data_IF_536262687149
#
_entry.id   IF_536262687149
#
_cell.length_a   1.000
_cell.length_b   1.000
_cell.length_c   1.000
_cell.angle_alpha   90.00
_cell.angle_beta   90.00
_cell.angle_gamma   90.00
#
_symmetry.space_group_name_H-M   'P 1'
#
loop_
_entity.id
_entity.type
_entity.pdbx_description
1 polymer ?
#
# COMPACT_ATOMS: atom_id res chain seq x y z
N UNK A 1 12.00 -19.43 -4.66
CA UNK A 1 12.38 -18.50 -5.81
C UNK A 1 12.97 -17.23 -5.25
N UNK A 2 14.17 -16.63 -5.88
CA UNK A 2 14.64 -15.61 -5.80
C UNK A 2 13.76 -14.22 -4.91
N UNK A 3 14.12 -13.25 -4.13
CA UNK A 3 13.82 -12.14 -3.90
C UNK A 3 13.44 -11.38 -5.10
N UNK A 4 14.42 -10.90 -6.05
CA UNK A 4 13.85 -10.30 -7.40
C UNK A 4 12.70 -11.19 -8.35
N UNK A 5 12.99 -12.22 -8.39
CA UNK A 5 11.91 -13.05 -9.05
C UNK A 5 10.41 -13.06 -8.30
N UNK A 6 10.65 -13.01 -6.97
CA UNK A 6 9.05 -12.89 -6.02
C UNK A 6 8.39 -11.86 -6.54
N UNK A 7 9.35 -10.37 -6.46
CA UNK A 7 9.45 -9.02 -6.19
C UNK A 7 8.44 -8.92 -7.92
N UNK A 8 8.78 -9.46 -9.26
CA UNK A 8 8.18 -9.05 -10.72
C UNK A 8 7.25 -10.24 -10.56
N UNK A 9 7.05 -11.22 -9.83
CA UNK A 9 5.50 -12.15 -10.57
C UNK A 9 4.81 -11.32 -9.83
N UNK A 10 5.06 -10.60 -8.43
CA UNK A 10 4.23 -9.37 -7.86
C UNK A 10 3.97 -8.24 -8.70
N UNK A 11 4.96 -7.46 -9.30
CA UNK A 11 4.49 -6.53 -9.91
C UNK A 11 3.69 -7.37 -11.02
N UNK A 12 3.66 -8.06 -11.93
CA UNK A 12 2.58 -8.61 -12.83
C UNK A 12 1.54 -9.09 -12.57
N UNK A 13 1.30 -9.61 -11.12
CA UNK A 13 -0.16 -10.09 -10.50
C UNK A 13 -0.65 -8.33 -10.84
N UNK A 14 -0.10 -7.55 -10.14
CA UNK A 14 -0.64 -5.73 -9.53
C UNK A 14 -1.17 -5.23 -10.82
N UNK A 15 -0.39 -5.46 -11.96
CA UNK A 15 -0.01 -5.40 -13.69
C UNK A 15 -1.64 -5.33 -13.93
N UNK A 16 -1.66 -6.94 -13.70
CA UNK A 16 -2.93 -7.42 -13.94
C UNK A 16 -4.24 -7.14 -13.59
N UNK A 17 -4.31 -6.92 -12.38
CA UNK A 17 -5.23 -5.98 -11.19
C UNK A 17 -5.26 -4.66 -12.26
N UNK A 18 -4.65 -3.73 -12.43
CA UNK A 18 -4.66 -2.38 -12.68
C UNK A 18 -5.27 -2.40 -14.16
N UNK A 19 -4.94 -3.83 -15.11
CA UNK A 19 -5.38 -3.65 -16.74
C UNK A 19 -6.88 -3.68 -16.23
N UNK A 20 -7.54 -4.46 -15.31
CA UNK A 20 -9.00 -5.14 -14.94
C UNK A 20 -9.62 -3.92 -14.35
N UNK A 21 -8.96 -3.04 -13.19
CA UNK A 21 -9.29 -1.75 -12.83
C UNK A 21 -9.71 -0.90 -14.04
N UNK A 22 -8.68 -0.74 -15.20
CA UNK A 22 -9.07 0.28 -16.48
C UNK A 22 -10.43 0.28 -17.09
N UNK A 23 -10.43 -1.33 -17.70
CA UNK A 23 -11.24 -2.11 -18.31
C UNK A 23 -12.82 -1.39 -18.08
N UNK A 24 -12.73 -2.18 -16.46
CA UNK A 24 -13.73 -2.10 -15.66
C UNK A 24 -14.95 -0.57 -14.83
N UNK A 25 -13.82 -0.02 -14.60
CA UNK A 25 -13.93 1.70 -14.28
C UNK A 25 -13.66 2.90 -15.04
N UNK A 26 -12.82 2.13 -16.52
CA UNK A 26 -12.67 3.39 -17.21
C UNK A 26 -11.26 4.64 -16.72
N UNK A 27 -10.77 3.76 -16.44
CA UNK A 27 -9.62 4.57 -16.01
C UNK A 27 -7.88 5.00 -16.59
N UNK A 28 -7.85 6.03 -17.19
CA UNK A 28 -6.56 5.96 -17.67
C UNK A 28 -5.11 6.21 -16.80
N UNK A 29 -4.05 5.69 -17.56
CA UNK A 29 -3.10 5.50 -16.72
C UNK A 29 -2.54 6.85 -15.90
N UNK A 30 -3.25 8.24 -16.59
CA UNK A 30 -3.44 9.57 -15.40
C UNK A 30 -4.15 9.32 -13.96
N UNK A 31 -4.99 8.57 -14.14
CA UNK A 31 -5.96 8.05 -12.88
C UNK A 31 -5.01 7.27 -11.73
N UNK A 32 -3.87 6.86 -12.54
CA UNK A 32 -3.08 5.34 -11.41
C UNK A 32 -1.92 6.19 -10.72
N UNK A 33 -1.58 6.58 -9.04
CA UNK A 33 -0.19 6.58 -8.79
C UNK A 33 0.50 5.09 -8.34
N UNK A 34 1.60 5.07 -8.39
CA UNK A 34 2.24 3.98 -8.18
C UNK A 34 3.27 4.50 -6.86
N UNK A 35 3.04 3.56 -5.89
CA UNK A 35 3.74 3.78 -4.37
C UNK A 35 4.74 2.62 -4.67
N UNK A 36 5.96 3.08 -4.03
CA UNK A 36 6.94 1.87 -4.14
C UNK A 36 6.23 0.99 -2.78
N UNK A 37 6.40 -0.46 -3.63
CA UNK A 37 6.03 -1.69 -2.15
C UNK A 37 7.40 -3.08 -2.23
N UNK A 38 7.83 -3.65 -1.97
CA UNK A 38 8.76 -4.70 -1.78
C UNK A 38 7.78 -6.25 -0.66
N UNK A 39 7.50 -7.16 -1.22
CA UNK A 39 7.34 -8.44 -0.86
C UNK A 39 8.04 -9.72 -0.70
N UNK A 40 7.89 -10.35 0.63
CA UNK A 40 8.43 -11.45 0.53
C UNK A 40 7.71 -12.77 0.88
N UNK A 41 7.61 -13.96 1.11
CA UNK A 41 7.05 -15.00 0.87
C UNK A 41 6.43 -14.85 2.37
N UNK A 42 5.55 -15.23 2.07
CA UNK A 42 4.53 -15.70 3.62
C UNK A 42 5.15 -17.12 4.17
N UNK A 43 6.01 -17.19 5.03
CA UNK A 43 6.37 -18.39 5.48
C UNK A 43 5.04 -18.91 6.47
N UNK A 44 4.20 -18.47 6.83
CA UNK A 44 3.07 -18.72 7.34
C UNK A 44 2.19 -19.22 6.79
N UNK A 45 1.98 -19.28 5.73
CA UNK A 45 0.95 -19.62 4.67
C UNK A 45 0.53 -21.43 4.84
N UNK A 46 -0.41 -21.85 5.80
CA UNK A 46 -1.15 -22.69 5.55
C UNK A 46 -1.22 -23.78 4.44
N UNK A 47 -1.17 -22.96 2.92
CA UNK A 47 -1.45 -23.61 1.71
C UNK A 47 -0.72 -24.82 1.58
N UNK A 48 -1.03 -25.53 0.39
CA UNK A 48 -0.44 -26.72 -0.23
C UNK A 48 0.91 -26.16 -1.11
N UNK A 49 0.92 -25.01 -1.12
CA UNK A 49 1.86 -24.54 -1.52
C UNK A 49 1.72 -23.81 -3.72
N UNK A 50 0.57 -24.17 -3.03
CA UNK A 50 0.11 -24.38 -5.22
C UNK A 50 -0.30 -22.82 -5.38
N UNK A 51 -0.83 -21.65 -4.08
CA UNK A 51 -0.67 -20.13 -4.10
C UNK A 51 0.44 -19.45 -4.21
N UNK A 52 0.55 -18.22 -4.91
CA UNK A 52 1.99 -16.99 -4.30
C UNK A 52 1.07 -16.59 -3.20
N UNK A 53 1.34 -16.73 -2.42
CA UNK A 53 1.10 -15.91 -0.65
C UNK A 53 2.18 -15.42 -0.54
N UNK A 54 1.84 -14.06 -0.04
CA UNK A 54 3.33 -13.22 0.30
C UNK A 54 2.63 -11.77 1.04
N UNK A 55 3.95 -11.67 1.83
CA UNK A 55 4.12 -10.68 2.86
C UNK A 55 4.74 -9.61 2.32
N UNK A 56 4.10 -8.25 3.09
CA UNK A 56 4.90 -6.76 3.01
C UNK A 56 6.18 -7.12 3.20
N UNK A 57 7.54 -6.47 2.79
CA UNK A 57 9.11 -6.79 3.23
C UNK A 57 8.96 -5.66 4.64
N UNK A 58 8.40 -4.28 4.36
CA UNK A 58 8.18 -3.51 5.06
C UNK A 58 6.74 -2.87 5.05
N UNK A 59 6.44 -2.14 6.11
CA UNK A 59 5.01 -1.70 6.63
C UNK A 59 4.68 -1.21 5.13
N UNK A 60 3.15 -2.06 4.61
CA UNK A 60 3.13 -1.36 3.19
C UNK A 60 2.29 -0.08 2.98
N UNK A 61 2.65 1.08 2.74
CA UNK A 61 2.29 2.52 2.85
C UNK A 61 0.67 2.09 2.63
N UNK A 62 0.26 1.40 1.31
CA UNK A 62 -1.16 1.71 0.76
C UNK A 62 -2.16 1.36 1.60
N UNK A 63 -1.82 0.43 2.72
CA UNK A 63 -2.90 0.44 3.72
C UNK A 63 -2.96 0.78 4.70
N UNK A 64 -3.35 2.05 4.68
CA UNK A 64 -3.24 3.35 4.97
C UNK A 64 -5.04 3.84 5.24
N UNK A 65 -5.19 4.88 6.50
CA UNK A 65 -6.64 5.31 6.55
C UNK A 65 -6.41 6.41 5.86
N UNK A 66 -7.74 6.46 4.82
CA UNK A 66 -8.26 8.09 3.74
C UNK A 66 -8.94 8.60 4.62
N UNK A 67 -8.41 9.92 5.27
CA UNK A 67 -9.28 11.03 5.51
C UNK A 67 -9.37 12.10 5.01
N UNK A 68 -10.50 12.16 4.25
CA UNK A 68 -10.64 12.99 2.90
C UNK A 68 -11.29 14.44 3.10
N UNK A 69 -11.59 14.67 4.07
CA UNK A 69 -12.37 16.04 4.66
C UNK A 69 -11.13 16.79 5.27
N UNK A 70 -9.52 16.14 5.19
CA UNK A 70 -8.51 16.58 5.51
C UNK A 70 -7.70 16.56 4.81
N UNK A 71 -7.79 15.91 3.37
CA UNK A 71 -7.03 15.75 2.48
C UNK A 71 -5.54 15.07 2.61
N UNK A 72 -5.44 13.81 4.02
CA UNK A 72 -4.84 13.23 4.87
C UNK A 72 -4.78 11.76 4.82
N UNK A 73 -3.45 11.03 4.51
CA UNK A 73 -3.75 9.61 4.81
C UNK A 73 -2.60 9.42 5.95
N UNK A 74 -3.42 8.44 6.68
CA UNK A 74 -2.68 8.18 7.90
C UNK A 74 -1.95 6.70 7.47
N UNK A 75 -1.26 6.69 7.55
CA UNK A 75 -0.25 5.31 6.84
C UNK A 75 1.04 4.30 7.84
N UNK A 76 1.52 2.78 7.30
CA UNK A 76 2.46 2.82 8.37
C UNK A 76 3.82 3.42 7.85
N UNK A 77 4.48 3.76 8.30
CA UNK A 77 6.15 4.10 8.34
C UNK A 77 6.79 3.25 7.31
N UNK A 78 7.39 3.03 6.67
CA UNK A 78 7.87 2.57 5.53
C UNK A 78 9.44 2.10 6.43
N UNK A 79 10.04 2.91 6.91
CA UNK A 79 10.99 2.42 8.05
C UNK A 79 12.48 2.42 6.53
N UNK A 80 12.58 2.93 5.56
CA UNK A 80 12.96 2.67 4.66
C UNK A 80 14.74 3.31 4.85
N UNK A 81 15.53 3.08 3.91
CA UNK A 81 16.83 3.66 3.88
C UNK A 81 17.28 4.65 4.06
N UNK A 82 18.33 5.59 5.00
CA UNK A 82 18.19 6.88 5.97
C UNK A 82 19.31 7.36 4.67
N UNK A 83 19.58 8.47 3.79
CA UNK A 83 20.59 9.25 3.29
C UNK A 83 20.43 10.54 3.64
N UNK A 84 21.28 10.86 4.42
CA UNK A 84 21.47 12.27 4.67
C UNK A 84 20.73 12.62 5.83
N UNK A 85 20.34 11.76 6.66
CA UNK A 85 19.38 11.65 7.90
C UNK A 85 17.85 11.74 7.12
N UNK A 86 17.56 11.83 5.90
CA UNK A 86 16.09 11.65 5.67
C UNK A 86 15.59 10.15 5.02
N UNK A 87 14.63 9.48 5.75
CA UNK A 87 13.76 8.46 4.57
C UNK A 87 13.49 8.60 3.13
N UNK A 88 14.62 7.57 2.79
CA UNK A 88 14.27 8.42 1.12
C UNK A 88 12.93 8.09 0.15
N UNK A 89 12.45 6.52 0.84
CA UNK A 89 11.31 6.01 0.71
C UNK A 89 10.14 6.60 0.89
N UNK A 90 9.81 6.59 2.19
CA UNK A 90 8.92 8.17 2.91
C UNK A 90 9.06 9.20 2.40
N UNK A 91 10.22 9.34 1.55
CA UNK A 91 9.81 11.05 1.09
C UNK A 91 9.38 10.63 -0.60
N UNK A 92 9.56 10.01 -1.48
CA UNK A 92 9.61 9.50 -2.49
C UNK A 92 7.64 9.36 -2.32
N UNK A 93 7.34 8.50 -1.48
CA UNK A 93 6.19 8.20 -1.32
C UNK A 93 5.35 9.56 -0.87
N UNK A 94 6.00 10.16 0.06
CA UNK A 94 4.93 11.49 0.62
C UNK A 94 4.66 12.75 -0.74
N UNK A 95 6.26 12.96 -1.46
CA UNK A 95 6.30 13.51 -2.47
C UNK A 95 4.91 12.91 -3.99
N UNK A 96 4.54 11.56 -3.72
CA UNK A 96 3.75 10.69 -4.53
C UNK A 96 2.52 11.03 -4.37
N UNK A 97 2.10 11.14 -3.18
CA UNK A 97 0.70 11.63 -2.55
C UNK A 97 0.41 12.89 -2.58
N UNK A 98 1.69 13.76 -2.56
CA UNK A 98 1.29 15.10 -2.76
C UNK A 98 0.99 15.75 -3.97
N UNK A 99 1.20 15.05 -5.21
CA UNK A 99 1.28 15.15 -6.61
C UNK A 99 -0.67 14.91 -6.80
N UNK A 100 -1.54 14.23 -6.15
CA UNK A 100 -2.68 14.19 -5.82
C UNK A 100 -3.52 14.90 -4.73
N UNK A 101 -3.17 15.75 -4.26
CA UNK A 101 -3.32 16.83 -3.19
C UNK A 101 -3.33 16.30 -2.02
N UNK A 102 -2.79 14.84 -1.59
CA UNK A 102 -2.74 14.05 -0.60
C UNK A 102 -1.51 14.51 0.50
N UNK A 103 -1.74 14.52 1.63
CA UNK A 103 -0.57 14.92 2.70
C UNK A 103 -0.63 13.28 3.50
N UNK A 104 0.50 12.90 3.45
CA UNK A 104 0.89 11.41 4.27
C UNK A 104 1.43 11.54 5.83
N UNK A 105 0.71 11.00 6.73
CA UNK A 105 1.40 10.79 8.30
C UNK A 105 1.48 9.98 8.48
N UNK A 106 2.78 9.57 8.21
CA UNK A 106 3.33 8.09 8.87
C UNK A 106 3.10 7.68 10.47
N UNK A 107 2.29 6.75 10.67
CA UNK A 107 3.11 6.38 12.46
C UNK A 107 3.34 4.98 12.33
N UNK A 108 4.42 4.68 13.67
CA UNK A 108 4.82 3.64 13.67
C UNK A 108 4.04 2.72 14.23
N UNK A 109 3.88 1.93 13.54
CA UNK A 109 3.00 0.34 13.38
C UNK A 109 3.85 -0.77 13.12
N UNK A 110 5.20 -0.97 13.46
CA UNK A 110 6.02 -1.95 13.03
C UNK A 110 5.48 -3.35 14.05
N UNK A 111 5.81 -2.97 15.82
CA UNK A 111 5.85 -4.32 16.57
C UNK A 111 4.09 -4.46 16.71
N UNK A 112 3.24 -3.26 16.42
CA UNK A 112 1.66 -3.45 16.96
C UNK A 112 0.59 -4.50 15.90
N UNK A 113 1.60 -4.09 14.40
CA UNK A 113 0.72 -4.45 13.16
C UNK A 113 1.34 -5.40 12.03
N UNK A 114 2.50 -4.04 11.72
CA UNK A 114 3.17 -5.03 10.76
C UNK A 114 4.02 -6.58 11.20
N UNK A 115 4.41 -7.22 11.70
CA UNK A 115 5.26 -7.89 12.14
C UNK A 115 3.91 -9.21 12.78
N UNK A 116 2.48 -8.95 12.65
CA UNK A 116 1.45 -9.60 12.27
C UNK A 116 1.27 -9.59 11.20
N UNK A 117 1.46 -9.09 10.07
CA UNK A 117 1.00 -9.02 8.15
C UNK A 117 -0.03 -8.02 8.43
N UNK A 118 -0.10 -6.86 8.73
CA UNK A 118 -1.17 -5.78 9.07
C UNK A 118 -0.57 -4.90 8.64
N UNK A 119 -1.45 -3.53 9.05
CA UNK A 119 -1.20 -1.96 8.84
C UNK A 119 -2.26 -1.18 9.22
N UNK A 120 -1.86 0.06 9.28
CA UNK A 120 -2.80 1.13 9.61
C UNK A 120 -4.28 0.52 9.35
N UNK A 121 -4.59 0.41 7.98
CA UNK A 121 -6.16 0.05 7.61
C UNK A 121 -6.42 -1.50 8.26
N UNK A 122 -5.74 -2.44 8.26
CA UNK A 122 -5.53 -3.51 8.94
C UNK A 122 -6.92 -3.27 10.45
N UNK A 123 -6.00 -2.12 11.00
CA UNK A 123 -6.07 -1.87 12.48
C UNK A 123 -7.46 -0.90 12.86
N UNK A 124 -7.32 0.04 11.57
CA UNK A 124 -8.62 1.26 11.61
C UNK A 124 -10.18 0.88 10.44
N UNK A 125 -10.71 1.62 10.91
CA UNK A 125 -11.82 1.75 10.43
C UNK A 125 -12.41 3.23 10.31
N UNK A 126 -13.17 3.35 9.26
CA UNK A 126 -14.00 4.73 9.55
C UNK A 126 -15.21 4.75 9.00
N UNK A 127 -16.24 5.68 9.22
CA UNK A 127 -17.85 6.11 8.76
C UNK A 127 -17.73 7.21 8.02
N UNK A 128 -18.15 7.07 6.79
CA UNK A 128 -18.01 8.22 5.40
C UNK A 128 -19.31 9.19 6.10
N UNK A 129 -19.51 9.91 5.35
CA UNK A 129 -20.84 10.48 4.53
C UNK A 129 -21.21 9.86 3.20
N UNK A 130 -22.37 9.16 3.65
CA UNK A 130 -23.57 8.43 3.01
C UNK A 130 -24.69 9.37 2.64
N UNK A 131 -24.52 10.65 2.92
CA UNK A 131 -26.10 11.08 2.10
C UNK A 131 -26.51 11.09 0.72
N UNK A 132 -25.89 10.71 -0.03
CA UNK A 132 -26.22 10.88 -1.42
C UNK A 132 -27.00 9.74 -1.37
N UNK A 133 -28.42 10.26 -2.10
CA UNK A 133 -29.32 9.11 -2.57
C UNK A 133 -28.82 8.02 -3.28
N UNK A 134 -29.57 7.23 -3.40
CA UNK A 134 -29.37 5.80 -4.27
C UNK A 134 -30.45 5.28 -5.33
N UNK A 135 -31.68 6.35 -4.47
CA UNK A 135 -32.75 6.11 -5.82
C UNK A 135 -32.70 7.34 -7.04
#
# INVERSE_FOLDING_TARGET
MGFMKLNNECAQRIDGNIKILRRELGLADEDIIRIPALFNRDDSSEGDGSKLEVGAFYPAVINNLVLTGYNTCVAPNPWGPVVEGKDVLAKVISDTYAKVGMKIKFIDDWDSHHEDQGGVHCGTNSIRDMSARWW
#
